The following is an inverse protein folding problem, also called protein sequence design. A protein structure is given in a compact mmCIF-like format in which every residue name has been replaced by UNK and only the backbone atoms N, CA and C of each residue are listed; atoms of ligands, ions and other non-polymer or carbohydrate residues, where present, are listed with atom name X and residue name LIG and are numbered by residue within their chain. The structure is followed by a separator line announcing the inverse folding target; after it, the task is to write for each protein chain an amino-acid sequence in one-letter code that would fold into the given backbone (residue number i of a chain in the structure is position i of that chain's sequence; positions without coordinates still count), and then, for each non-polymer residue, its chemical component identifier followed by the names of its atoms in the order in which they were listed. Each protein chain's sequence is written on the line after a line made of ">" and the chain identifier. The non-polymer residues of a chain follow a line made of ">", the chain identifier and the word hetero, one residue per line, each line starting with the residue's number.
data_IF_715194091733
#
_entry.id   IF_715194091733
#
_cell.length_a   1.000
_cell.length_b   1.000
_cell.length_c   1.000
_cell.angle_alpha   90.00
_cell.angle_beta   90.00
_cell.angle_gamma   90.00
#
_symmetry.space_group_name_H-M   'P 1'
#
loop_
_entity.id
_entity.type
_entity.pdbx_description
1 polymer ?
#
# COMPACT_ATOMS: atom_id res chain seq x y z
N UNK A 1 -13.74 6.63 -12.46
CA UNK A 1 -12.65 5.64 -11.44
C UNK A 1 -13.55 5.16 -10.33
N UNK A 2 -13.30 3.83 -9.81
CA UNK A 2 -13.84 2.63 -8.53
C UNK A 2 -15.08 3.52 -7.87
N UNK A 3 -16.46 2.93 -7.90
CA UNK A 3 -17.31 2.67 -7.24
C UNK A 3 -16.84 0.93 -7.01
N UNK A 4 -16.63 0.40 -5.60
CA UNK A 4 -16.51 -0.71 -5.06
C UNK A 4 -17.82 -1.38 -5.14
N UNK A 5 -18.10 -1.64 -6.24
CA UNK A 5 -19.61 -2.33 -7.01
C UNK A 5 -20.17 -3.10 -5.67
N UNK A 6 -18.65 -3.96 -5.10
CA UNK A 6 -19.11 -5.03 -4.22
C UNK A 6 -18.46 -4.75 -2.90
N UNK A 7 -19.25 -4.97 -1.99
CA UNK A 7 -18.84 -5.08 -0.31
C UNK A 7 -17.87 -5.95 -0.30
N UNK A 8 -16.31 -6.33 0.77
CA UNK A 8 -15.76 -7.49 1.06
C UNK A 8 -16.67 -8.80 1.12
N UNK A 9 -17.75 -8.56 1.92
CA UNK A 9 -18.25 -10.06 1.95
C UNK A 9 -18.40 -10.84 0.63
N UNK A 10 -19.27 -9.86 -0.40
CA UNK A 10 -19.52 -10.34 -1.84
C UNK A 10 -18.45 -10.84 -2.53
N UNK A 11 -17.11 -10.20 -2.15
CA UNK A 11 -15.96 -10.61 -2.93
C UNK A 11 -15.38 -12.08 -2.45
N UNK A 12 -16.10 -12.25 -1.30
CA UNK A 12 -15.44 -13.67 -0.67
C UNK A 12 -16.22 -14.87 -2.03
N UNK A 13 -15.25 -15.87 -2.19
CA UNK A 13 -15.89 -16.56 -2.95
C UNK A 13 -15.81 -16.41 -4.47
N UNK A 14 -15.17 -15.51 -4.52
CA UNK A 14 -15.15 -14.82 -6.18
C UNK A 14 -13.89 -14.88 -6.76
N UNK A 15 -13.05 -15.09 -7.94
CA UNK A 15 -11.59 -15.41 -8.03
C UNK A 15 -10.75 -14.23 -7.65
N UNK A 16 -11.16 -12.74 -8.13
CA UNK A 16 -10.52 -12.07 -7.31
C UNK A 16 -9.81 -12.31 -6.14
N UNK A 17 -10.99 -12.71 -4.95
CA UNK A 17 -10.07 -13.22 -3.71
C UNK A 17 -9.69 -13.83 -3.77
N UNK A 18 -9.55 -14.64 -4.30
CA UNK A 18 -8.58 -16.01 -4.10
C UNK A 18 -7.07 -15.38 -4.47
N UNK A 19 -7.60 -14.28 -5.82
CA UNK A 19 -6.15 -14.30 -6.42
C UNK A 19 -5.06 -13.09 -5.13
N UNK A 20 -6.30 -12.36 -4.70
CA UNK A 20 -5.82 -11.52 -3.73
C UNK A 20 -5.32 -12.20 -2.09
N UNK A 21 -6.03 -13.51 -1.88
CA UNK A 21 -5.10 -14.40 -0.81
C UNK A 21 -4.03 -14.94 -1.44
N UNK A 22 -3.71 -15.93 -2.51
CA UNK A 22 -2.89 -16.06 -2.79
C UNK A 22 -1.93 -15.25 -2.65
N UNK A 23 -1.86 -14.12 -3.61
CA UNK A 23 -0.86 -13.03 -3.04
C UNK A 23 -0.19 -12.70 -1.63
N UNK A 24 -1.33 -13.00 -0.82
CA UNK A 24 -0.89 -12.94 0.58
C UNK A 24 -0.18 -13.61 1.17
N UNK A 25 0.23 -15.13 0.45
CA UNK A 25 1.07 -15.79 1.15
C UNK A 25 2.85 -15.64 0.82
N UNK A 26 3.13 -14.57 1.55
CA UNK A 26 4.61 -14.11 1.00
C UNK A 26 5.52 -15.03 1.33
N UNK A 27 5.09 -16.19 2.02
CA UNK A 27 6.42 -17.54 2.34
C UNK A 27 6.10 -18.46 1.08
N UNK A 28 5.46 -18.06 1.10
CA UNK A 28 5.19 -19.63 -0.69
C UNK A 28 5.83 -19.00 -1.39
N UNK A 29 5.66 -17.45 -1.62
CA UNK A 29 6.68 -16.16 -2.72
C UNK A 29 8.07 -16.53 -2.67
N UNK A 30 8.41 -16.60 -1.24
CA UNK A 30 9.71 -16.08 -1.14
C UNK A 30 10.50 -17.40 -1.07
N UNK A 31 9.49 -18.51 -0.75
CA UNK A 31 10.51 -19.78 -1.22
C UNK A 31 10.69 -20.40 -2.48
N UNK A 32 9.71 -19.41 -3.37
CA UNK A 32 10.02 -19.65 -4.91
C UNK A 32 11.75 -18.98 -5.18
N UNK A 33 11.74 -18.13 -4.56
CA UNK A 33 12.93 -17.37 -4.91
C UNK A 33 14.21 -18.28 -4.20
N UNK A 34 14.13 -18.61 -2.73
CA UNK A 34 15.03 -19.40 -2.42
C UNK A 34 15.80 -20.59 -3.03
N UNK A 35 14.73 -21.07 -3.74
CA UNK A 35 15.72 -22.54 -4.68
C UNK A 35 16.53 -21.84 -5.80
N UNK A 36 16.54 -20.80 -6.03
CA UNK A 36 17.29 -20.07 -6.88
C UNK A 36 18.46 -19.02 -6.69
N UNK A 37 18.06 -18.70 -5.44
CA UNK A 37 19.42 -17.76 -4.82
C UNK A 37 19.34 -17.81 -3.40
N UNK A 38 20.88 -17.73 -3.01
CA UNK A 38 21.21 -17.56 -1.51
C UNK A 38 20.57 -16.52 -0.41
N UNK A 39 19.95 -16.98 0.79
CA UNK A 39 19.18 -15.99 1.30
C UNK A 39 19.63 -14.72 2.05
N UNK A 40 21.14 -14.69 1.95
CA UNK A 40 21.68 -13.39 1.64
C UNK A 40 21.74 -12.42 0.82
N UNK A 41 20.92 -12.86 -0.76
CA UNK A 41 20.97 -12.34 -1.54
C UNK A 41 19.71 -11.62 -1.74
N UNK A 42 18.68 -12.42 -0.50
CA UNK A 42 17.19 -11.24 -0.37
C UNK A 42 16.89 -10.56 0.92
N UNK A 43 16.92 -9.28 0.56
CA UNK A 43 16.63 -8.44 1.58
C UNK A 43 14.91 -8.79 1.88
N UNK A 44 14.39 -8.76 3.05
CA UNK A 44 13.33 -8.78 3.43
C UNK A 44 13.04 -7.83 4.61
N UNK A 45 11.73 -6.20 3.94
CA UNK A 45 11.89 -5.02 4.93
C UNK A 45 10.42 -5.49 5.20
N UNK A 46 10.46 -4.79 6.61
CA UNK A 46 9.08 -4.32 7.46
C UNK A 46 9.04 -2.83 7.01
N UNK A 47 7.28 -2.65 5.89
CA UNK A 47 7.01 -1.55 5.34
C UNK A 47 6.86 -0.84 6.77
N UNK A 48 6.11 -1.25 7.78
CA UNK A 48 5.61 -0.12 8.81
C UNK A 48 6.99 0.35 9.31
N UNK A 49 7.90 -0.32 9.68
CA UNK A 49 9.27 0.15 10.43
C UNK A 49 9.61 0.89 9.08
N UNK A 50 9.89 1.30 7.93
CA UNK A 50 10.37 1.87 6.80
C UNK A 50 9.42 3.08 6.96
N UNK A 51 8.36 2.93 7.07
CA UNK A 51 7.69 4.22 7.06
C UNK A 51 7.96 5.41 8.53
N UNK A 52 7.99 4.37 9.98
CA UNK A 52 8.13 4.94 11.22
C UNK A 52 9.80 5.32 11.15
N UNK A 53 11.10 4.74 10.82
CA UNK A 53 12.21 5.04 10.70
C UNK A 53 12.88 4.35 9.53
N UNK A 54 12.29 5.49 8.01
CA UNK A 54 13.41 5.30 6.92
C UNK A 54 14.73 5.19 6.96
N UNK A 55 15.65 5.93 7.69
CA UNK A 55 16.61 6.03 7.68
C UNK A 55 17.47 4.67 7.35
N UNK A 56 17.17 4.02 9.15
CA UNK A 56 17.59 2.51 9.37
C UNK A 56 17.41 1.39 8.01
N UNK A 57 16.03 1.72 7.47
CA UNK A 57 15.78 0.92 6.37
C UNK A 57 16.69 1.38 4.85
N UNK A 58 17.40 2.45 4.96
CA UNK A 58 17.67 2.99 3.49
C UNK A 58 19.51 2.30 3.94
N UNK A 59 19.67 2.65 5.12
CA UNK A 59 21.02 2.19 5.49
C UNK A 59 21.20 0.53 4.91
N UNK A 60 19.96 -0.60 5.40
CA UNK A 60 19.88 -1.36 5.56
C UNK A 60 20.11 -2.03 3.64
N UNK A 61 19.18 -1.47 3.27
CA UNK A 61 19.11 -1.50 1.37
C UNK A 61 20.81 -0.96 0.66
N UNK A 62 21.35 0.35 1.09
CA UNK A 62 22.39 0.23 0.63
C UNK A 62 23.46 -0.76 0.66
N UNK A 63 23.59 -1.01 2.14
CA UNK A 63 24.97 -2.59 2.69
C UNK A 63 24.24 -3.54 2.20
N UNK A 64 23.05 -4.03 1.44
CA UNK A 64 22.43 -5.32 0.73
C UNK A 64 23.21 -5.29 -0.82
N UNK A 65 22.84 -3.88 -0.49
CA UNK A 65 23.13 -3.77 -2.56
C UNK A 65 25.04 -3.09 -2.56
N UNK A 66 25.33 -3.06 -1.10
CA UNK A 66 27.12 -2.71 -1.94
C UNK A 66 26.91 -1.26 -2.00
N UNK A 67 26.17 -0.44 -1.93
CA UNK A 67 26.52 1.34 -2.28
C UNK A 67 27.21 2.12 -0.80
N UNK A 68 27.37 2.81 -0.93
CA UNK A 68 28.17 4.15 -0.03
C UNK A 68 26.70 4.86 0.85
N UNK A 69 26.69 4.66 2.10
CA UNK A 69 26.10 5.46 3.12
C UNK A 69 25.36 6.99 2.23
N UNK A 70 23.94 6.76 2.31
CA UNK A 70 22.97 8.08 2.36
C UNK A 70 22.25 8.29 3.22
N UNK A 71 22.06 9.44 2.98
CA UNK A 71 20.73 10.43 3.72
C UNK A 71 19.63 9.98 2.99
N UNK A 72 18.66 9.59 4.11
CA UNK A 72 17.20 10.01 2.99
C UNK A 72 16.70 11.37 2.70
N UNK A 73 16.52 11.70 1.42
CA UNK A 73 16.06 12.78 1.06
C UNK A 73 14.73 12.98 1.39
N UNK A 74 14.63 14.39 2.26
CA UNK A 74 13.80 15.08 2.04
C UNK A 74 12.11 14.43 1.92
N UNK A 75 11.44 13.26 1.71
CA UNK A 75 10.43 13.00 0.70
C UNK A 75 9.11 13.88 1.13
N UNK A 76 9.09 14.78 0.56
CA UNK A 76 7.73 15.08 0.52
C UNK A 76 6.35 14.54 0.18
N UNK A 77 5.40 14.63 0.90
CA UNK A 77 4.63 13.19 1.30
C UNK A 77 3.85 13.76 -0.40
N UNK A 78 4.42 12.84 -1.33
CA UNK A 78 3.27 12.80 -2.06
C UNK A 78 2.23 12.29 -2.81
N UNK A 79 1.96 11.15 -2.01
CA UNK A 79 1.01 10.51 -1.75
C UNK A 79 0.16 10.53 -0.72
N UNK A 80 -0.48 11.96 -1.02
CA UNK A 80 -2.03 12.40 0.04
C UNK A 80 -3.14 12.03 -0.59
N UNK A 81 -3.31 10.72 -0.24
CA UNK A 81 -4.77 10.51 -0.30
C UNK A 81 -5.34 10.72 0.42
N UNK A 82 -5.11 11.73 1.68
CA UNK A 82 -5.56 12.34 2.78
C UNK A 82 -6.32 13.73 1.86
N UNK A 83 -5.88 13.90 1.54
CA UNK A 83 -6.49 15.54 0.15
C UNK A 83 -7.35 15.05 -0.48
N UNK A 84 -7.24 13.68 -1.58
CA UNK A 84 -8.06 13.23 -2.48
C UNK A 84 -9.09 12.33 -2.02
N UNK A 85 -9.32 11.72 -0.71
CA UNK A 85 -10.20 11.00 -0.09
C UNK A 85 -11.50 12.16 0.42
N UNK A 86 -11.23 13.22 0.97
CA UNK A 86 -12.01 14.41 0.88
C UNK A 86 -12.71 15.42 0.03
N UNK A 87 -12.08 15.18 -1.34
CA UNK A 87 -12.67 15.58 -2.52
C UNK A 87 -13.62 15.83 -3.16
N UNK A 88 -14.89 16.42 -3.17
CA UNK A 88 -16.22 15.91 -3.81
C UNK A 88 -16.10 15.60 -5.31
N UNK A 89 -17.01 14.05 -5.71
CA UNK A 89 -16.72 13.50 -6.54
C UNK A 89 -17.31 14.12 -7.62
N UNK A 90 -18.09 14.95 -7.92
CA UNK A 90 -18.48 15.94 -9.08
C UNK A 90 -17.59 16.55 -9.30
N UNK A 91 -15.96 17.26 -8.24
CA UNK A 91 -15.00 17.77 -8.96
C UNK A 91 -13.70 16.81 -9.41
N UNK A 92 -13.57 15.59 -8.52
CA UNK A 92 -13.03 14.65 -9.52
C UNK A 92 -13.31 14.24 -11.30
N UNK A 93 -14.60 14.48 -11.05
CA UNK A 93 -14.87 14.22 -12.57
C UNK A 93 -14.87 15.49 -13.75
N UNK A 94 -14.67 16.48 -13.02
CA UNK A 94 -14.80 18.03 -13.66
C UNK A 94 -12.50 17.76 -14.33
N UNK A 95 -12.17 17.25 -13.32
CA UNK A 95 -10.66 16.62 -13.90
C UNK A 95 -10.30 16.02 -15.16
N UNK A 96 -10.91 15.31 -15.20
CA UNK A 96 -11.39 13.71 -15.88
C UNK A 96 -12.36 14.36 -17.55
N UNK A 97 -12.88 15.32 -17.70
CA UNK A 97 -13.56 15.23 -18.36
C UNK A 97 -13.43 16.38 -19.95
N UNK A 98 -13.63 16.60 -20.91
CA UNK A 98 -12.87 16.91 -21.96
C UNK A 98 -12.62 18.56 -21.81
N UNK A 99 -12.62 19.43 -20.57
CA UNK A 99 -12.10 20.55 -20.42
C UNK A 99 -10.59 20.36 -20.07
N UNK A 100 -10.45 19.51 -19.54
CA UNK A 100 -9.03 18.97 -18.68
C UNK A 100 -8.02 19.92 -19.24
N UNK A 101 -7.24 19.95 -20.27
CA UNK A 101 -6.29 20.48 -21.32
C UNK A 101 -6.49 21.40 -20.83
N UNK A 102 -7.69 22.83 -20.81
CA UNK A 102 -7.92 23.91 -21.02
C UNK A 102 -7.71 24.97 -19.38
N UNK A 103 -8.71 24.17 -18.45
CA UNK A 103 -7.96 23.75 -17.09
C UNK A 103 -6.68 23.37 -16.51
N UNK A 104 -6.14 22.60 -17.20
CA UNK A 104 -4.74 22.62 -16.60
C UNK A 104 -3.74 23.99 -17.15
N UNK A 105 -3.95 24.49 -18.32
CA UNK A 105 -3.27 25.61 -18.90
C UNK A 105 -3.31 26.77 -17.89
N UNK A 106 -4.81 27.19 -17.66
CA UNK A 106 -5.27 28.16 -16.74
C UNK A 106 -4.78 28.32 -15.26
N UNK A 107 -4.43 26.70 -14.35
CA UNK A 107 -4.86 26.32 -12.93
C UNK A 107 -3.05 26.14 -13.11
N UNK A 108 -2.16 26.65 -13.05
CA UNK A 108 -0.91 26.03 -12.33
C UNK A 108 -0.38 24.85 -11.08
N UNK A 109 0.40 23.63 -10.94
CA UNK A 109 0.08 22.89 -10.16
C UNK A 109 0.39 23.32 -8.49
N UNK A 110 0.43 24.62 -8.12
CA UNK A 110 0.51 25.14 -6.69
C UNK A 110 -0.73 25.28 -6.53
N UNK A 111 -1.42 25.92 -7.76
CA UNK A 111 -2.90 26.43 -7.06
C UNK A 111 -3.53 25.34 -7.46
N UNK A 112 -3.34 24.22 -7.98
CA UNK A 112 -4.40 23.07 -7.82
C UNK A 112 -4.02 22.44 -6.59
N UNK A 113 -2.85 22.28 -5.68
CA UNK A 113 -3.04 22.08 -4.54
C UNK A 113 -3.63 22.72 -3.40
N UNK A 114 -3.23 24.25 -3.49
CA UNK A 114 -3.78 24.91 -2.62
C UNK A 114 -5.78 24.89 -2.83
N UNK A 115 -6.14 25.39 -3.86
CA UNK A 115 -7.93 24.28 -3.94
C UNK A 115 -8.26 23.25 -3.71
N UNK A 116 -7.39 22.14 -4.01
CA UNK A 116 -7.40 20.91 -3.03
C UNK A 116 -7.87 20.59 -1.58
N UNK A 117 -6.67 21.30 -0.93
CA UNK A 117 -6.79 22.09 0.50
C UNK A 117 -8.45 22.46 1.00
N UNK A 118 -8.38 23.68 0.38
CA UNK A 118 -9.28 24.29 0.58
C UNK A 118 -10.91 24.18 0.26
N UNK A 119 -10.69 22.47 -0.55
CA UNK A 119 -12.02 21.96 -0.51
C UNK A 119 -12.51 21.01 -0.65
N UNK A 120 -11.55 20.22 0.31
CA UNK A 120 -10.60 18.97 1.16
C UNK A 120 -11.36 19.37 2.63
N UNK A 121 -13.25 19.36 2.33
CA UNK A 121 -14.48 19.84 3.27
C UNK A 121 -15.41 18.72 3.74
N UNK A 122 -14.97 17.37 2.41
CA UNK A 122 -16.00 16.52 2.93
C UNK A 122 -15.86 15.25 3.29
N UNK A 123 -17.03 14.13 4.15
CA UNK A 123 -16.14 13.17 5.20
C UNK A 123 -15.17 12.56 4.58
N UNK A 124 -14.06 12.01 5.03
CA UNK A 124 -13.73 10.77 4.78
C UNK A 124 -14.36 9.60 4.03
N UNK A 125 -13.92 9.58 2.80
CA UNK A 125 -14.41 8.14 2.18
C UNK A 125 -13.58 7.18 2.69
N UNK A 126 -13.83 6.34 3.87
CA UNK A 126 -13.23 5.31 3.87
C UNK A 126 -13.84 4.11 3.24
N UNK A 127 -12.42 3.01 3.26
CA UNK A 127 -12.78 1.74 2.94
C UNK A 127 -14.39 1.04 3.67
N UNK A 128 -14.95 0.12 2.63
CA UNK A 128 -15.95 -0.62 3.92
C UNK A 128 -15.31 -1.50 4.96
N UNK A 129 -15.35 -1.61 5.75
CA UNK A 129 -15.04 -2.49 6.97
C UNK A 129 -15.22 -3.69 6.21
N UNK A 130 -14.46 -4.75 6.66
CA UNK A 130 -14.83 -6.47 6.79
C UNK A 130 -15.36 -6.98 8.00
N UNK A 131 -16.12 -7.79 7.61
CA UNK A 131 -16.82 -8.79 8.51
C UNK A 131 -16.21 -9.45 9.45
N UNK A 132 -16.18 -9.84 10.42
CA UNK A 132 -15.31 -10.31 11.32
C UNK A 132 -14.96 -11.62 10.91
N UNK A 133 -16.14 -12.34 10.60
CA UNK A 133 -15.97 -13.69 10.56
C UNK A 133 -15.19 -14.03 8.96
N UNK A 134 -14.96 -13.09 7.98
CA UNK A 134 -14.07 -13.05 6.74
C UNK A 134 -13.00 -12.46 6.90
N UNK A 135 -12.19 -11.38 8.04
CA UNK A 135 -11.21 -11.36 8.75
C UNK A 135 -11.12 -12.81 9.43
N UNK A 136 -11.61 -13.17 10.17
CA UNK A 136 -11.08 -14.65 10.93
C UNK A 136 -10.95 -16.24 10.07
N UNK A 137 -11.40 -15.80 8.59
CA UNK A 137 -10.99 -16.63 8.18
C UNK A 137 -9.92 -16.32 6.89
N UNK A 138 -9.41 -15.32 6.77
CA UNK A 138 -8.38 -14.62 6.13
C UNK A 138 -7.41 -14.98 6.82
N UNK A 139 -7.43 -14.87 8.35
CA UNK A 139 -6.17 -15.25 9.34
C UNK A 139 -5.66 -16.70 9.56
N UNK A 140 -6.78 -17.60 9.83
CA UNK A 140 -6.61 -19.06 9.48
C UNK A 140 -6.24 -19.70 8.15
N UNK A 141 -6.58 -19.07 7.36
CA UNK A 141 -6.04 -19.64 5.70
C UNK A 141 -4.42 -18.78 5.60
N UNK A 142 -4.43 -17.52 6.38
CA UNK A 142 -2.46 -17.30 6.18
C UNK A 142 -1.90 -17.33 7.48
N UNK A 143 -2.60 -17.91 8.30
CA UNK A 143 -2.05 -17.94 9.79
C UNK A 143 -0.37 -19.53 9.81
N UNK A 144 -0.45 -20.07 8.69
CA UNK A 144 0.76 -21.15 8.34
C UNK A 144 1.72 -20.14 7.69
N UNK A 145 1.06 -19.94 6.58
CA UNK A 145 2.29 -18.62 5.70
C UNK A 145 2.92 -17.76 6.60
N UNK A 146 2.32 -17.14 7.39
CA UNK A 146 3.05 -16.56 8.22
C UNK A 146 3.83 -16.77 9.34
N UNK A 147 3.56 -18.25 9.45
CA UNK A 147 4.33 -18.59 11.23
C UNK A 147 5.85 -18.94 10.23
N UNK A 148 5.69 -19.47 9.15
CA UNK A 148 6.92 -19.76 8.13
C UNK A 148 7.67 -18.72 7.50
N UNK A 149 7.24 -17.74 7.18
CA UNK A 149 7.75 -16.03 6.90
C UNK A 149 8.18 -15.71 7.93
N UNK A 150 8.02 -15.60 9.26
CA UNK A 150 8.65 -15.30 10.28
C UNK A 150 10.19 -16.08 10.53
N UNK A 151 10.29 -17.31 10.49
CA UNK A 151 10.98 -18.61 10.49
C UNK A 151 12.23 -18.44 9.80
N UNK A 152 11.44 -18.23 8.15
CA UNK A 152 12.52 -17.73 7.35
C UNK A 152 12.91 -16.45 7.04
N UNK A 153 12.52 -15.35 7.72
CA UNK A 153 12.86 -14.04 7.86
C UNK A 153 13.65 -13.73 9.02
N UNK A 154 13.50 -14.58 9.88
CA UNK A 154 13.30 -14.03 11.51
C UNK A 154 13.16 -12.87 12.06
N UNK A 155 12.02 -12.06 10.93
CA UNK A 155 11.19 -11.00 11.56
C UNK A 155 10.13 -11.28 11.88
N UNK A 156 9.60 -10.66 13.56
CA UNK A 156 8.22 -11.01 13.72
C UNK A 156 7.19 -10.19 13.18
N UNK A 157 7.47 -8.91 12.66
CA UNK A 157 6.68 -7.98 11.61
C UNK A 157 5.58 -7.67 13.04
N UNK A 158 5.67 -6.95 13.75
CA UNK A 158 5.07 -6.52 15.31
C UNK A 158 3.67 -6.08 14.96
N UNK A 159 4.04 -4.69 14.06
CA UNK A 159 3.01 -4.15 13.10
C UNK A 159 2.12 -4.61 12.17
N UNK A 160 2.41 -5.88 11.63
CA UNK A 160 1.79 -6.01 10.76
C UNK A 160 0.48 -7.37 11.67
N UNK A 161 -0.51 -7.20 11.19
CA UNK A 161 -1.45 -8.44 11.75
C UNK A 161 -2.18 -9.23 10.57
N UNK A 162 -2.19 -10.19 10.96
CA UNK A 162 -3.13 -11.70 10.02
C UNK A 162 -4.95 -10.47 10.54
#
# INVERSE_FOLDING_TARGET
>A
MGRLRKTPAELAGQHQFQSIMDASHYARQLRAYLDYFHPDQILVLDFETLLSAPQGHLDAILRHIGAEPMGVPTLSAHNGNDELERVPKSMLRLTHGRLRPLLTRLVGPKMRGQLRRLMARGPRRGAPGFPDALLQSMRDDLAEDTRRLRHMTGQEFSKWSI
#
